data_IF_285540201128
#
_entry.id   IF_285540201128
#
_cell.length_a   1.000
_cell.length_b   1.000
_cell.length_c   1.000
_cell.angle_alpha   90.00
_cell.angle_beta   90.00
_cell.angle_gamma   90.00
#
_symmetry.space_group_name_H-M   'P 1'
#
loop_
_entity.id
_entity.type
_entity.pdbx_description
1 polymer ?
#
# COMPACT_ATOMS: atom_id res chain seq x y z
N UNK A 1 10.84 -20.00 23.98
CA UNK A 1 8.79 -19.88 23.48
C UNK A 1 9.28 -20.34 22.32
N UNK A 2 8.57 -21.73 22.19
CA UNK A 2 8.68 -23.00 21.26
C UNK A 2 8.95 -22.35 19.75
N UNK A 3 10.12 -22.85 19.08
CA UNK A 3 10.65 -22.88 17.90
C UNK A 3 9.50 -23.09 16.99
N UNK A 4 9.12 -22.37 16.40
CA UNK A 4 7.88 -23.05 15.68
C UNK A 4 8.76 -23.15 14.13
N UNK A 5 8.36 -24.21 14.04
CA UNK A 5 9.27 -25.20 12.59
C UNK A 5 8.45 -24.35 11.14
N UNK A 6 9.01 -23.27 10.81
CA UNK A 6 8.54 -22.61 9.58
C UNK A 6 7.91 -23.79 8.54
N UNK A 7 7.01 -23.46 8.08
CA UNK A 7 6.96 -24.60 6.74
C UNK A 7 7.85 -23.95 5.45
N UNK A 8 8.27 -24.67 4.96
CA UNK A 8 9.12 -23.95 4.00
C UNK A 8 8.17 -23.34 2.68
N UNK A 9 7.53 -24.09 2.69
CA UNK A 9 6.53 -24.45 1.26
C UNK A 9 5.51 -23.11 1.66
N UNK A 10 5.22 -23.15 2.81
CA UNK A 10 4.25 -21.73 3.21
C UNK A 10 5.48 -20.33 3.26
N UNK A 11 6.66 -20.39 3.55
CA UNK A 11 7.92 -19.53 3.52
C UNK A 11 7.62 -18.84 2.06
N UNK A 12 8.23 -20.01 1.19
CA UNK A 12 8.42 -19.77 -0.24
C UNK A 12 6.82 -19.06 -0.58
N UNK A 13 5.92 -18.94 -0.10
CA UNK A 13 4.66 -19.09 -0.97
C UNK A 13 4.45 -17.21 -0.03
N UNK A 14 4.82 -16.72 0.93
CA UNK A 14 4.47 -15.56 2.01
C UNK A 14 5.79 -14.71 0.78
N UNK A 15 6.86 -15.18 0.82
CA UNK A 15 8.21 -14.21 0.07
C UNK A 15 7.57 -13.95 -1.57
N UNK A 16 7.35 -15.18 -2.16
CA UNK A 16 6.68 -14.80 -3.64
C UNK A 16 5.26 -14.24 -3.60
N UNK A 17 4.90 -13.90 -2.42
CA UNK A 17 3.47 -14.00 -2.73
C UNK A 17 3.08 -13.17 -3.99
N UNK A 18 2.49 -12.99 -5.45
CA UNK A 18 2.40 -11.85 -6.70
C UNK A 18 1.62 -11.01 -6.59
N UNK A 19 0.46 -10.46 -5.78
CA UNK A 19 -0.34 -9.24 -5.30
C UNK A 19 0.72 -8.48 -4.71
N UNK A 20 1.63 -8.96 -3.92
CA UNK A 20 2.28 -7.61 -3.04
C UNK A 20 3.90 -7.65 -3.55
N UNK A 21 4.36 -8.64 -4.13
CA UNK A 21 5.81 -9.29 -4.60
C UNK A 21 6.57 -8.09 -5.22
N UNK A 22 6.12 -6.82 -5.80
CA UNK A 22 6.89 -5.60 -6.50
C UNK A 22 7.03 -4.53 -5.70
N UNK A 23 5.72 -3.99 -4.78
CA UNK A 23 5.97 -2.99 -4.05
C UNK A 23 4.61 -2.85 -3.32
N UNK A 24 3.90 -4.19 -3.01
CA UNK A 24 2.28 -3.98 -1.95
C UNK A 24 3.03 -3.71 -0.63
N UNK A 25 1.72 -4.02 -0.16
CA UNK A 25 1.80 -3.98 1.14
C UNK A 25 2.96 -5.08 1.85
N UNK A 26 3.69 -4.51 3.09
CA UNK A 26 4.23 -5.32 3.89
C UNK A 26 3.38 -6.27 5.05
N UNK A 27 3.45 -7.28 5.26
CA UNK A 27 3.61 -8.65 5.28
C UNK A 27 3.98 -9.12 6.27
N UNK A 28 3.85 -10.10 7.00
CA UNK A 28 3.85 -10.85 8.75
C UNK A 28 3.83 -11.63 8.45
N UNK A 29 4.75 -12.82 8.19
CA UNK A 29 4.38 -14.34 7.97
C UNK A 29 3.32 -14.99 8.61
N UNK A 30 3.35 -14.59 10.18
CA UNK A 30 2.48 -15.10 11.05
C UNK A 30 0.88 -14.78 10.36
N UNK A 31 0.29 -13.72 10.14
CA UNK A 31 -0.59 -13.13 10.02
C UNK A 31 -0.85 -13.71 8.54
N UNK A 32 0.04 -13.91 7.07
CA UNK A 32 0.04 -14.31 6.13
C UNK A 32 -0.64 -16.10 6.19
N UNK A 33 0.02 -17.22 6.92
CA UNK A 33 -0.13 -17.95 7.22
C UNK A 33 -1.94 -18.33 8.04
N UNK A 34 -1.63 -17.82 8.86
CA UNK A 34 -3.14 -17.40 9.44
C UNK A 34 -4.42 -17.27 8.50
N UNK A 35 -4.39 -16.65 7.49
CA UNK A 35 -5.33 -16.00 6.28
C UNK A 35 -5.09 -17.14 5.51
N UNK A 36 -4.36 -17.63 5.49
CA UNK A 36 -3.51 -18.95 3.79
C UNK A 36 -4.26 -20.09 4.70
N UNK A 37 -3.87 -20.83 6.06
CA UNK A 37 -4.63 -21.62 6.55
C UNK A 37 -5.84 -21.42 6.83
N UNK A 38 -6.62 -20.55 6.59
CA UNK A 38 -8.39 -20.19 7.23
C UNK A 38 -9.25 -20.57 5.64
N UNK A 39 -9.98 -21.62 5.79
CA UNK A 39 -10.96 -21.46 5.15
C UNK A 39 -12.77 -20.56 5.41
N UNK A 40 -12.60 -20.09 3.58
CA UNK A 40 -13.29 -18.81 3.76
C UNK A 40 -14.66 -19.46 3.74
N UNK A 41 -15.93 -19.08 4.70
CA UNK A 41 -17.04 -18.96 3.91
C UNK A 41 -17.89 -18.41 2.92
N UNK A 42 -18.70 -18.83 1.92
CA UNK A 42 -18.63 -18.01 0.76
C UNK A 42 -19.67 -16.65 0.64
N UNK A 43 -20.27 -16.07 1.95
CA UNK A 43 -20.62 -15.09 2.63
C UNK A 43 -19.61 -14.06 2.90
N UNK A 44 -18.38 -14.62 3.08
CA UNK A 44 -17.10 -13.57 3.05
C UNK A 44 -16.56 -13.60 1.98
N UNK A 45 -16.23 -14.66 1.57
CA UNK A 45 -15.68 -14.70 0.05
C UNK A 45 -16.65 -13.34 -0.91
N UNK A 46 -17.52 -13.37 -1.05
CA UNK A 46 -18.55 -12.46 -1.76
C UNK A 46 -18.45 -11.14 -1.46
N UNK A 47 -18.29 -10.69 -0.09
CA UNK A 47 -17.83 -9.67 0.30
C UNK A 47 -16.60 -9.05 0.39
N UNK A 48 -15.20 -10.00 0.36
CA UNK A 48 -13.78 -10.14 -0.34
C UNK A 48 -14.37 -9.52 -1.55
N UNK A 49 -14.76 -10.35 -2.38
CA UNK A 49 -15.11 -10.11 -4.06
C UNK A 49 -15.61 -8.06 -4.59
N UNK A 50 -16.79 -7.98 -3.32
CA UNK A 50 -17.11 -6.66 -4.19
C UNK A 50 -16.05 -5.45 -3.14
N UNK A 51 -15.01 -5.79 -1.99
CA UNK A 51 -13.96 -4.98 -2.03
C UNK A 51 -12.94 -4.95 -3.11
N UNK A 52 -12.65 -6.15 -3.50
CA UNK A 52 -11.83 -6.38 -4.65
C UNK A 52 -12.09 -5.54 -5.63
N UNK A 53 -13.36 -5.62 -6.38
CA UNK A 53 -13.84 -5.02 -6.98
C UNK A 53 -13.85 -3.30 -7.05
N UNK A 54 -14.37 -2.85 -6.05
CA UNK A 54 -14.20 -1.66 -5.74
C UNK A 54 -13.00 -1.29 -5.33
N UNK A 55 -12.02 -1.38 -4.41
CA UNK A 55 -10.50 -1.28 -4.79
C UNK A 55 -9.63 -0.81 -6.22
N UNK A 56 -10.30 -1.82 -7.04
CA UNK A 56 -10.01 -1.78 -8.67
C UNK A 56 -10.18 -0.68 -8.88
N UNK A 57 -11.58 -0.62 -8.77
CA UNK A 57 -12.32 1.02 -9.45
C UNK A 57 -11.56 1.71 -8.96
N UNK A 58 -11.31 2.09 -8.07
CA UNK A 58 -10.45 3.13 -7.10
C UNK A 58 -9.34 3.60 -7.57
N UNK A 59 -8.34 2.26 -7.74
CA UNK A 59 -7.34 2.18 -8.24
C UNK A 59 -6.87 2.29 -9.74
N UNK A 60 -8.03 2.25 -10.22
CA UNK A 60 -7.94 2.79 -11.82
C UNK A 60 -7.96 4.21 -11.69
N UNK A 61 -8.84 4.70 -11.33
CA UNK A 61 -9.36 6.31 -10.92
C UNK A 61 -8.22 7.02 -10.18
N UNK A 62 -7.47 6.34 -9.15
CA UNK A 62 -6.39 7.03 -8.65
C UNK A 62 -4.77 7.20 -9.48
N UNK A 63 -4.57 6.04 -10.33
CA UNK A 63 -3.39 5.47 -10.80
C UNK A 63 -3.44 6.15 -12.37
N UNK A 64 -4.46 5.75 -12.96
CA UNK A 64 -4.31 6.29 -14.43
C UNK A 64 -5.35 7.41 -14.73
N UNK A 65 -6.25 7.95 -14.16
CA UNK A 65 -6.60 8.83 -14.11
C UNK A 65 -5.87 10.59 -13.50
N UNK A 66 -6.12 10.38 -11.78
CA UNK A 66 -5.43 11.30 -11.48
C UNK A 66 -3.99 11.29 -11.33
N UNK A 67 -3.66 10.73 -11.00
CA UNK A 67 -1.69 10.43 -11.05
C UNK A 67 -1.75 11.06 -12.64
N UNK A 68 -2.12 10.17 -13.43
CA UNK A 68 -1.40 10.70 -14.51
C UNK A 68 -1.56 11.90 -15.17
N UNK A 69 -2.95 13.08 -14.99
CA UNK A 69 -2.99 14.09 -14.62
C UNK A 69 -2.05 14.78 -14.10
N UNK A 70 -1.99 14.74 -13.07
CA UNK A 70 -1.09 15.33 -11.88
C UNK A 70 0.41 15.06 -12.90
N UNK A 71 0.66 14.09 -13.15
CA UNK A 71 1.78 13.93 -13.79
C UNK A 71 2.23 14.79 -14.96
N UNK A 72 1.40 14.91 -16.17
CA UNK A 72 1.53 15.48 -17.12
C UNK A 72 1.41 16.45 -16.64
N UNK A 73 0.67 17.48 -15.87
CA UNK A 73 0.47 19.07 -16.34
C UNK A 73 1.35 19.61 -14.49
N UNK A 74 1.38 18.92 -13.86
CA UNK A 74 2.02 19.58 -12.74
C UNK A 74 3.54 18.81 -11.92
N UNK A 75 3.90 17.82 -12.91
CA UNK A 75 5.14 17.24 -12.69
C UNK A 75 6.28 16.58 -13.88
N UNK A 76 5.85 16.44 -15.00
CA UNK A 76 6.51 16.98 -15.89
C UNK A 76 7.56 17.60 -16.46
N UNK A 77 6.24 18.95 -16.75
CA UNK A 77 6.69 20.29 -17.26
C UNK A 77 8.25 21.11 -16.29
N UNK A 78 8.04 20.75 -14.60
CA UNK A 78 9.12 21.32 -14.46
C UNK A 78 9.94 20.30 -13.85
N UNK A 79 10.39 19.14 -14.04
CA UNK A 79 11.44 18.12 -14.08
C UNK A 79 12.56 18.74 -15.04
N UNK A 80 13.49 19.01 -14.47
CA UNK A 80 15.16 19.52 -14.91
C UNK A 80 14.85 21.22 -15.39
N UNK A 81 13.44 21.55 -15.04
CA UNK A 81 13.12 22.75 -15.47
C UNK A 81 12.41 23.73 -14.75
N UNK A 82 13.33 24.22 -13.11
CA UNK A 82 13.14 25.06 -12.21
C UNK A 82 13.65 26.19 -12.16
N UNK A 83 13.10 27.32 -12.58
CA UNK A 83 13.82 28.29 -13.07
C UNK A 83 13.37 29.62 -11.57
N UNK A 84 12.23 29.39 -11.30
CA UNK A 84 11.24 30.51 -9.98
C UNK A 84 11.32 29.63 -9.16
N UNK A 85 10.69 30.49 -7.81
CA UNK A 85 10.58 30.12 -6.49
C UNK A 85 9.31 29.46 -6.80
N UNK A 86 8.18 29.92 -7.65
CA UNK A 86 6.79 29.15 -7.88
C UNK A 86 6.93 27.85 -8.51
N UNK A 87 7.97 27.55 -9.43
CA UNK A 87 8.45 26.59 -9.95
C UNK A 87 8.11 25.64 -9.05
N UNK A 88 9.20 25.75 -7.78
CA UNK A 88 9.86 24.98 -7.28
C UNK A 88 8.30 24.50 -5.82
N UNK A 89 7.44 25.65 -5.78
CA UNK A 89 6.49 25.29 -5.01
C UNK A 89 5.28 24.49 -5.91
N UNK A 90 4.68 25.04 -6.97
CA UNK A 90 4.21 24.02 -8.29
C UNK A 90 4.88 22.75 -7.76
N UNK A 91 5.46 22.18 -8.27
CA UNK A 91 6.44 21.22 -8.44
C UNK A 91 6.35 20.34 -7.39
N UNK A 92 6.65 20.52 -5.87
CA UNK A 92 6.66 20.43 -4.31
C UNK A 92 5.26 19.16 -4.25
N UNK A 93 3.82 20.27 -4.55
CA UNK A 93 2.71 19.68 -4.09
C UNK A 93 2.51 18.89 -5.64
N UNK A 94 2.15 19.37 -6.91
CA UNK A 94 2.13 18.23 -7.98
C UNK A 94 3.33 16.84 -7.85
N UNK A 95 4.19 16.93 -7.46
CA UNK A 95 5.40 16.04 -6.97
C UNK A 95 4.82 15.11 -5.98
N UNK A 96 4.04 15.47 -4.16
CA UNK A 96 3.57 15.31 -3.80
C UNK A 96 2.00 14.51 -4.17
N UNK A 97 1.15 14.97 -4.68
CA UNK A 97 -0.15 14.48 -5.05
C UNK A 97 0.02 13.04 -5.82
N UNK A 98 0.91 13.31 -7.11
CA UNK A 98 1.30 12.59 -7.89
C UNK A 98 1.92 11.00 -7.27
N UNK A 99 3.07 11.42 -6.47
CA UNK A 99 3.22 10.47 -5.41
C UNK A 99 2.33 9.25 -4.56
N UNK A 100 1.42 10.37 -4.19
CA UNK A 100 0.05 9.57 -3.40
C UNK A 100 -0.75 9.10 -4.46
N UNK A 101 -1.19 9.44 -5.39
CA UNK A 101 -2.37 8.84 -6.14
C UNK A 101 -1.76 7.79 -7.16
N UNK A 102 -0.24 8.01 -7.24
CA UNK A 102 0.45 6.40 -8.12
C UNK A 102 0.63 5.37 -6.87
N UNK A 103 1.25 5.80 -6.19
CA UNK A 103 0.90 4.67 -4.97
C UNK A 103 0.03 3.81 -4.50
N UNK A 104 -1.09 5.17 -4.11
CA UNK A 104 -1.87 4.76 -3.83
C UNK A 104 -2.84 3.78 -4.34
N UNK A 105 -2.84 4.14 -5.33
CA UNK A 105 -3.58 3.17 -6.67
C UNK A 105 -3.18 2.22 -6.92
N UNK A 106 -2.02 2.21 -7.02
CA UNK A 106 -1.24 0.94 -6.70
C UNK A 106 -1.19 -0.06 -5.51
N UNK A 107 -1.11 0.39 -4.77
CA UNK A 107 -1.22 -0.47 -3.03
C UNK A 107 -2.84 -1.17 -3.61
N UNK A 108 -3.88 -0.28 -3.81
CA UNK A 108 -5.18 -0.92 -4.16
C UNK A 108 -5.50 -1.66 -4.81
N UNK A 109 -4.74 -2.00 -6.05
CA UNK A 109 -4.51 -3.14 -6.75
C UNK A 109 -4.00 -4.34 -6.31
N UNK A 110 -3.15 -4.36 -5.45
CA UNK A 110 -2.12 -5.39 -4.93
C UNK A 110 -3.07 -5.83 -3.90
N UNK A 111 -4.03 -5.32 -3.05
CA UNK A 111 -4.94 -5.68 -1.78
C UNK A 111 -6.35 -5.82 -2.47
N UNK A 112 -6.48 -5.46 -3.52
CA UNK A 112 -7.70 -6.39 -4.27
C UNK A 112 -7.28 -7.44 -4.79
N UNK A 113 -5.98 -7.92 -5.69
CA UNK A 113 -5.51 -8.99 -5.98
C UNK A 113 -5.43 -9.97 -4.77
N UNK A 114 -5.00 -9.68 -4.13
CA UNK A 114 -4.76 -10.18 -2.58
C UNK A 114 -5.86 -10.69 -1.98
N UNK A 115 -7.46 -10.25 -2.09
CA UNK A 115 -8.46 -10.26 -1.31
C UNK A 115 -8.90 -11.58 -2.47
N UNK A 116 -9.20 -11.53 -3.63
CA UNK A 116 -9.28 -12.20 -4.86
C UNK A 116 -8.73 -13.83 -4.35
N UNK A 117 -7.94 -14.03 -3.52
CA UNK A 117 -6.71 -14.68 -2.92
C UNK A 117 -7.19 -15.26 -1.86
N UNK A 118 -8.16 -14.61 -1.26
CA UNK A 118 -8.68 -14.66 -0.01
C UNK A 118 -7.80 -14.05 1.03
N UNK A 119 -6.71 -13.50 0.85
CA UNK A 119 -5.50 -12.85 1.80
C UNK A 119 -6.15 -11.65 2.42
N UNK A 120 -6.13 -11.08 3.23
CA UNK A 120 -6.87 -10.29 3.52
C UNK A 120 -5.23 -9.40 4.22
N UNK A 121 -4.66 -8.74 3.09
CA UNK A 121 -3.33 -8.16 3.24
C UNK A 121 -4.11 -6.31 3.55
N UNK A 122 -2.68 -6.52 4.62
CA UNK A 122 -3.06 -5.05 4.92
C UNK A 122 -3.17 -3.55 4.46
N UNK A 123 -3.84 -2.40 4.43
CA UNK A 123 -3.79 -1.18 4.09
C UNK A 123 -2.63 -0.04 4.23
N UNK A 124 -2.43 0.31 3.09
CA UNK A 124 -0.93 1.12 2.85
C UNK A 124 -1.91 2.51 3.14
N UNK A 125 -3.22 2.87 2.96
CA UNK A 125 -3.05 4.45 3.12
C UNK A 125 -4.42 4.46 3.90
N UNK A 126 -4.34 5.66 4.76
CA UNK A 126 -5.66 6.04 5.37
C UNK A 126 -5.44 7.51 5.26
N UNK A 127 -6.19 8.49 4.58
CA UNK A 127 -6.56 9.79 4.28
C UNK A 127 -5.38 10.29 5.00
N UNK A 128 -3.90 10.43 4.48
CA UNK A 128 -2.79 10.41 4.98
C UNK A 128 -2.84 12.21 5.09
N UNK A 129 -3.30 13.01 4.09
CA UNK A 129 -3.03 14.50 4.51
C UNK A 129 -4.10 15.29 5.43
N UNK A 130 -5.40 14.43 5.87
CA UNK A 130 -5.81 14.45 7.09
C UNK A 130 -5.65 14.31 8.63
N UNK A 131 -4.02 14.00 8.10
CA UNK A 131 -3.53 14.10 9.58
C UNK A 131 -2.86 15.33 10.49
N UNK A 132 -3.49 15.08 12.13
CA UNK A 132 -3.17 16.52 12.72
C UNK A 132 -2.08 16.53 12.94
N UNK A 133 -0.88 15.47 12.81
CA UNK A 133 0.01 15.75 13.18
C UNK A 133 1.32 14.69 12.62
N UNK A 134 2.56 15.01 12.98
CA UNK A 134 3.60 14.26 11.87
C UNK A 134 3.60 12.52 12.28
N UNK A 135 2.91 12.25 14.16
CA UNK A 135 2.56 11.33 14.24
C UNK A 135 1.32 10.45 13.99
N UNK A 136 0.53 10.96 13.38
CA UNK A 136 -1.02 10.74 12.64
C UNK A 136 -0.69 10.46 11.46
N UNK A 137 0.46 11.24 10.67
CA UNK A 137 0.52 11.25 9.86
C UNK A 137 0.74 9.93 9.18
N UNK A 138 2.60 9.39 9.65
CA UNK A 138 3.37 7.68 9.66
C UNK A 138 1.70 6.79 10.17
N UNK A 139 0.80 6.75 11.02
CA UNK A 139 -0.08 6.07 11.28
C UNK A 139 -1.35 5.86 9.64
N UNK A 140 -0.80 7.46 8.61
CA UNK A 140 -2.04 6.96 7.34
C UNK A 140 -1.33 6.73 6.15
N UNK A 141 0.17 7.35 6.77
CA UNK A 141 0.75 7.13 5.03
C UNK A 141 1.95 5.73 5.06
N UNK A 142 1.80 4.52 3.97
CA UNK A 142 2.65 3.89 3.89
C UNK A 142 2.75 3.20 5.29
N UNK A 143 1.43 2.55 5.79
CA UNK A 143 1.19 2.16 7.21
C UNK A 143 1.98 0.83 7.70
N UNK A 144 1.69 0.14 6.03
CA UNK A 144 2.43 -1.50 6.43
C UNK A 144 4.38 -1.37 6.36
N UNK A 145 4.40 -0.38 6.15
CA UNK A 145 6.11 0.03 5.94
C UNK A 145 6.03 0.67 7.33
N UNK A 146 5.24 1.88 7.75
CA UNK A 146 5.70 2.48 8.28
C UNK A 146 5.34 1.58 10.17
N UNK A 147 4.82 0.54 10.06
CA UNK A 147 4.65 -0.59 11.15
C UNK A 147 5.70 -1.52 11.00
N UNK A 148 6.13 -2.05 10.24
CA UNK A 148 7.19 -2.73 10.16
C UNK A 148 8.47 -2.43 10.82
N UNK A 149 8.75 -0.95 10.34
CA UNK A 149 10.07 -0.11 10.77
C UNK A 149 9.71 0.38 12.33
N UNK A 150 8.59 0.33 12.99
CA UNK A 150 8.45 0.43 13.73
C UNK A 150 8.31 -0.71 14.87
N UNK A 151 8.13 -1.83 14.70
CA UNK A 151 8.23 -2.81 15.08
C UNK A 151 8.96 -3.80 15.26
N UNK A 152 9.59 -3.37 14.13
CA UNK A 152 11.06 -4.49 13.61
C UNK A 152 12.37 -3.52 13.74
N UNK A 153 12.73 -2.36 14.10
CA UNK A 153 13.57 -1.45 13.98
C UNK A 153 13.28 -0.68 15.46
N UNK A 154 12.69 0.28 15.49
CA UNK A 154 12.39 1.39 16.75
C UNK A 154 12.32 0.76 18.09
N UNK A 155 11.00 0.04 18.21
CA UNK A 155 10.83 -0.72 19.77
C UNK A 155 12.10 -1.91 19.97
N UNK A 156 13.35 -1.92 19.21
CA UNK A 156 14.34 -2.94 18.96
C UNK A 156 15.28 -2.14 19.57
N UNK A 157 15.57 -1.03 19.21
CA UNK A 157 16.43 0.09 19.82
C UNK A 157 16.55 0.35 21.19
N UNK A 158 15.03 0.34 21.73
CA UNK A 158 14.89 1.17 22.86
C UNK A 158 14.11 0.05 23.90
#
# INVERSE_FOLDING_TARGET
TLKQTVDLKKLVQFITFFPTISSGPIDRYRRFVKDYDKEIAMDKYSQLLGKAIHYIMIGLLYKYIIAHFVQQYFVTPYTGHLESFGDYVIYMYGYSFYLFFDFAGYSLFAIALSYLYGIETPINFNQPFRAKNIKDFWNRWHMSLSFWFRDCIYMRFI
#
